data_IF_981622257674
#
_entry.id   IF_981622257674
#
_cell.length_a   1.000
_cell.length_b   1.000
_cell.length_c   1.000
_cell.angle_alpha   90.00
_cell.angle_beta   90.00
_cell.angle_gamma   90.00
#
_symmetry.space_group_name_H-M   'P 1'
#
loop_
_entity.id
_entity.type
_entity.pdbx_description
1 polymer ?
#
# COMPACT_ATOMS: atom_id res chain seq x y z
N UNK A 1 -4.48 1.54 -17.40
CA UNK A 1 -4.06 1.85 -16.71
C UNK A 1 -2.73 2.38 -16.80
N UNK A 2 -1.66 1.26 -17.48
CA UNK A 2 -0.26 1.23 -17.37
C UNK A 2 0.45 2.45 -18.58
N UNK A 3 -0.62 2.50 -19.97
CA UNK A 3 -0.87 3.12 -20.52
C UNK A 3 -0.69 4.90 -19.97
N UNK A 4 -1.96 5.39 -18.67
CA UNK A 4 -2.03 6.29 -18.98
C UNK A 4 -1.19 6.83 -17.86
N UNK A 5 -0.57 5.82 -17.19
CA UNK A 5 0.63 6.43 -16.08
C UNK A 5 1.44 6.17 -16.27
N UNK A 6 2.16 5.66 -17.73
CA UNK A 6 3.48 5.20 -18.40
C UNK A 6 4.25 4.54 -16.97
N UNK A 7 3.54 3.19 -16.26
CA UNK A 7 3.88 2.49 -15.49
C UNK A 7 3.19 1.38 -14.84
N UNK A 8 4.38 0.46 -14.95
CA UNK A 8 3.38 -1.11 -14.72
C UNK A 8 2.57 -1.13 -13.69
N UNK A 9 1.18 -1.02 -13.74
CA UNK A 9 0.08 -1.65 -13.20
C UNK A 9 -0.39 -2.76 -13.15
N UNK A 10 0.19 -3.99 -12.11
CA UNK A 10 -0.36 -5.19 -11.79
C UNK A 10 -1.54 -5.40 -11.27
N UNK A 11 -2.54 -6.12 -12.50
CA UNK A 11 -3.51 -6.69 -12.09
C UNK A 11 -4.15 -6.97 -10.70
N UNK A 12 -3.50 -7.17 -9.85
CA UNK A 12 -3.71 -7.54 -8.08
C UNK A 12 -3.37 -6.54 -7.46
N UNK A 13 -3.24 -4.93 -8.15
CA UNK A 13 -3.29 -4.10 -7.62
C UNK A 13 -4.55 -3.06 -7.09
N UNK A 14 -4.74 -2.75 -5.90
CA UNK A 14 -5.73 -2.58 -5.51
C UNK A 14 -6.59 -1.48 -6.61
N UNK A 15 -5.66 -0.32 -7.26
CA UNK A 15 -6.77 0.49 -8.28
C UNK A 15 -6.63 -0.22 -9.87
N UNK A 16 -6.21 -1.17 -10.19
CA UNK A 16 -6.34 -1.94 -10.90
C UNK A 16 -7.83 -2.40 -10.69
N UNK A 17 -8.38 -3.56 -9.35
CA UNK A 17 -9.12 -3.64 -8.63
C UNK A 17 -10.45 -2.79 -9.40
N UNK A 18 -10.09 -1.96 -8.71
CA UNK A 18 -10.96 -0.45 -8.73
C UNK A 18 -11.51 -0.05 -9.85
N UNK A 19 -10.48 0.37 -10.27
CA UNK A 19 -10.96 0.83 -11.99
C UNK A 19 -11.55 -0.60 -12.66
N UNK A 20 -11.23 -1.99 -12.35
CA UNK A 20 -12.20 -2.73 -12.84
C UNK A 20 -13.63 -2.71 -12.84
N UNK A 21 -13.84 -2.38 -11.11
CA UNK A 21 -14.78 -2.23 -10.99
C UNK A 21 -15.95 -0.94 -11.10
N UNK A 22 -15.11 0.18 -11.32
CA UNK A 22 -16.27 1.00 -12.54
C UNK A 22 -15.69 1.06 -13.71
N UNK A 23 -15.60 0.13 -14.57
CA UNK A 23 -15.57 -0.07 -15.90
C UNK A 23 -17.12 -1.46 -15.67
N UNK A 24 -16.95 -2.38 -15.16
CA UNK A 24 -18.30 -3.05 -14.64
C UNK A 24 -19.27 -2.53 -14.14
N UNK A 25 -19.45 -1.11 -13.72
CA UNK A 25 -20.52 -0.05 -13.22
C UNK A 25 -21.03 -1.19 -12.02
N UNK A 26 -20.21 -1.45 -10.77
CA UNK A 26 -19.97 -2.21 -9.54
C UNK A 26 -21.23 -1.42 -8.95
N UNK A 27 -22.40 -2.05 -8.13
CA UNK A 27 -23.24 -1.10 -7.27
C UNK A 27 -22.33 -0.57 -6.18
N UNK A 28 -21.43 -1.18 -5.29
CA UNK A 28 -21.25 -1.11 -4.41
C UNK A 28 -20.11 0.09 -4.16
N UNK A 29 -20.02 0.87 -5.68
CA UNK A 29 -19.30 1.96 -5.82
C UNK A 29 -19.53 3.32 -5.09
N UNK A 30 -21.11 3.25 -5.56
CA UNK A 30 -22.18 4.57 -5.00
C UNK A 30 -21.74 4.22 -3.20
N UNK A 31 -21.57 3.76 -2.38
CA UNK A 31 -21.28 3.29 -1.10
C UNK A 31 -19.53 3.26 -0.97
N UNK A 32 -19.02 3.30 -1.67
CA UNK A 32 -17.48 3.24 -1.27
C UNK A 32 -16.46 4.46 -0.33
N UNK A 33 -16.57 3.84 0.60
CA UNK A 33 -15.93 4.73 1.68
C UNK A 33 -14.24 5.17 1.52
N UNK A 34 -14.06 4.48 1.66
CA UNK A 34 -12.30 3.99 1.03
C UNK A 34 -11.98 2.39 0.75
N UNK A 35 -10.63 3.10 0.08
CA UNK A 35 -9.90 1.49 -0.20
C UNK A 35 -8.57 1.19 1.09
N UNK A 36 -8.53 -0.25 1.62
CA UNK A 36 -7.65 -0.62 2.17
C UNK A 36 -6.75 -1.58 1.85
N UNK A 37 -5.69 -2.46 2.43
CA UNK A 37 -5.20 -3.89 2.35
C UNK A 37 -5.36 -4.59 3.51
N UNK A 38 -5.93 -5.98 3.74
CA UNK A 38 -5.75 -6.25 4.72
C UNK A 38 -5.58 -5.91 6.08
N UNK A 39 -4.16 -5.94 5.92
CA UNK A 39 -3.38 -5.17 6.85
C UNK A 39 -3.38 -3.76 7.40
N UNK A 40 -3.98 -3.08 6.50
CA UNK A 40 -4.36 -1.77 6.87
C UNK A 40 -5.52 -1.89 7.98
N UNK A 41 -7.06 -2.49 7.47
CA UNK A 41 -7.98 -2.40 7.37
C UNK A 41 -7.93 -3.04 9.34
N UNK A 42 -6.63 -4.48 9.62
CA UNK A 42 -6.71 -4.81 10.81
C UNK A 42 -5.89 -3.00 11.61
N UNK A 43 -4.98 -3.02 10.99
CA UNK A 43 -4.33 -1.96 12.14
C UNK A 43 -5.49 -0.82 12.46
N UNK A 44 -6.54 -0.69 10.99
CA UNK A 44 -7.30 0.85 11.22
C UNK A 44 -8.54 0.23 12.49
N UNK A 45 -8.53 -0.96 12.59
CA UNK A 45 -9.68 -1.69 13.82
C UNK A 45 -8.95 -1.83 15.10
N UNK A 46 -7.70 -1.77 15.27
CA UNK A 46 -6.67 -1.57 16.26
C UNK A 46 -6.57 -0.57 17.08
N UNK A 47 -6.08 0.74 15.76
CA UNK A 47 -5.82 2.08 16.37
C UNK A 47 -7.18 3.09 16.01
N UNK A 48 -7.90 2.93 14.95
CA UNK A 48 -8.35 3.97 14.81
C UNK A 48 -7.89 4.59 13.55
N UNK A 49 -6.49 4.32 13.43
CA UNK A 49 -5.78 5.17 12.05
C UNK A 49 -5.70 4.86 10.83
N UNK A 50 -6.35 5.39 9.93
CA UNK A 50 -6.10 4.92 8.49
C UNK A 50 -4.81 5.35 8.04
N UNK A 51 -3.86 4.01 8.08
CA UNK A 51 -2.49 4.42 7.66
C UNK A 51 -2.05 3.09 6.95
N UNK A 52 -0.92 2.87 6.44
CA UNK A 52 -0.71 2.20 6.13
C UNK A 52 1.24 2.13 5.58
N UNK A 53 1.55 1.08 5.86
CA UNK A 53 3.47 1.26 5.76
C UNK A 53 3.73 1.22 3.49
N UNK A 54 4.89 2.32 3.59
CA UNK A 54 4.89 2.75 2.27
C UNK A 54 5.31 1.50 1.22
N UNK A 55 6.26 0.73 1.76
CA UNK A 55 6.34 -1.05 0.91
C UNK A 55 4.71 -1.44 0.78
N UNK A 56 3.72 -1.71 1.51
CA UNK A 56 2.29 -1.77 1.38
C UNK A 56 1.58 -1.08 0.39
N UNK A 57 1.59 0.05 0.99
CA UNK A 57 0.99 1.05 -0.15
C UNK A 57 1.90 0.80 -1.50
N UNK A 58 2.74 0.53 -1.93
CA UNK A 58 3.40 0.34 -3.68
C UNK A 58 2.75 -0.37 -4.35
N UNK A 59 1.69 -1.57 -3.99
CA UNK A 59 1.12 -2.87 -3.77
C UNK A 59 -0.48 -2.15 -4.59
N UNK A 60 -0.66 -0.78 -4.04
CA UNK A 60 -2.26 -0.29 -4.20
C UNK A 60 -1.96 0.32 -4.60
N UNK A 61 -0.87 1.54 -5.30
CA UNK A 61 -1.00 3.08 -6.22
C UNK A 61 0.91 3.25 -5.76
N UNK A 62 1.25 3.65 -7.21
CA UNK A 62 2.82 4.00 -7.43
C UNK A 62 2.79 5.13 -6.30
N UNK A 63 4.51 4.67 -5.55
CA UNK A 63 4.71 5.50 -5.06
C UNK A 63 5.77 6.57 -5.71
N UNK A 64 5.89 7.79 -5.41
CA UNK A 64 7.42 8.28 -5.35
C UNK A 64 8.52 8.77 -4.47
N UNK A 65 9.72 7.76 -5.04
CA UNK A 65 10.64 7.35 -3.94
C UNK A 65 11.58 8.41 -3.03
N UNK A 66 11.23 10.06 -3.58
CA UNK A 66 11.96 10.92 -3.20
C UNK A 66 11.19 11.28 -2.08
N UNK A 67 9.84 11.14 -2.20
CA UNK A 67 9.01 11.62 -1.15
C UNK A 67 8.35 10.60 0.09
N UNK A 68 8.37 9.57 -0.76
CA UNK A 68 7.79 8.25 -0.07
C UNK A 68 6.27 8.20 0.20
N UNK A 69 5.38 9.02 -0.89
CA UNK A 69 4.43 9.67 -0.65
C UNK A 69 3.74 8.89 -2.12
N UNK A 70 2.22 8.87 -2.49
CA UNK A 70 1.32 8.51 -3.52
C UNK A 70 2.01 9.52 -4.29
N UNK A 71 2.56 8.61 -5.73
CA UNK A 71 2.94 9.62 -6.90
C UNK A 71 1.96 11.16 -7.43
N UNK A 72 2.37 12.19 -7.36
CA UNK A 72 1.02 13.22 -7.32
C UNK A 72 0.94 13.61 -8.77
N UNK A 73 1.61 13.39 -10.02
CA UNK A 73 1.02 13.21 -10.99
C UNK A 73 0.65 12.02 -11.16
N UNK A 74 0.56 10.45 -10.92
CA UNK A 74 -0.23 9.36 -10.97
C UNK A 74 -1.60 10.11 -10.18
N UNK A 75 -1.85 10.24 -9.05
CA UNK A 75 -2.98 10.81 -8.22
C UNK A 75 -3.90 11.81 -9.01
N UNK A 76 -3.16 12.88 -9.86
CA UNK A 76 -3.66 13.31 -10.42
C UNK A 76 -4.17 12.86 -11.69
N UNK A 77 -3.63 12.05 -12.41
CA UNK A 77 -4.56 10.96 -14.08
C UNK A 77 -5.32 10.29 -13.24
N UNK A 78 -5.41 9.66 -12.13
CA UNK A 78 -6.47 9.05 -11.64
C UNK A 78 -7.50 9.71 -11.07
N UNK A 79 -7.30 10.97 -10.56
CA UNK A 79 -8.49 12.04 -10.24
C UNK A 79 -9.34 11.99 -11.56
N UNK A 80 -8.85 12.32 -12.22
CA UNK A 80 -9.45 12.14 -13.94
C UNK A 80 -10.41 11.71 -14.06
N UNK A 81 -9.76 9.94 -14.13
CA UNK A 81 -10.39 8.76 -14.46
C UNK A 81 -11.69 8.51 -13.28
N UNK A 82 -11.65 8.95 -12.14
CA UNK A 82 -12.29 8.90 -11.16
C UNK A 82 -12.86 10.06 -11.34
N UNK A 83 -13.14 10.89 -11.95
CA UNK A 83 -14.49 12.20 -12.51
C UNK A 83 -14.95 11.47 -13.64
N UNK A 84 -14.67 11.07 -14.66
CA UNK A 84 -14.47 10.40 -16.27
C UNK A 84 -15.67 9.15 -15.67
N UNK A 85 -15.59 8.38 -14.21
CA UNK A 85 -16.90 7.64 -14.01
C UNK A 85 -17.22 8.10 -13.14
N UNK A 86 -17.57 9.45 -12.95
CA UNK A 86 -18.89 9.69 -11.60
C UNK A 86 -18.64 9.22 -10.39
N UNK A 87 -17.20 9.03 -9.64
CA UNK A 87 -16.83 9.17 -8.49
C UNK A 87 -16.74 10.78 -7.46
N UNK A 88 -17.62 10.29 -6.82
CA UNK A 88 -17.46 11.35 -5.98
C UNK A 88 -16.14 11.77 -4.94
N UNK A 89 -15.39 10.99 -4.98
CA UNK A 89 -14.13 11.47 -4.22
C UNK A 89 -12.70 11.14 -4.66
N UNK A 90 -11.99 11.80 -4.31
CA UNK A 90 -10.50 11.27 -4.75
C UNK A 90 -9.96 10.61 -4.43
N UNK A 91 -8.53 10.58 -5.08
CA UNK A 91 -7.73 9.16 -4.87
C UNK A 91 -7.05 9.58 -3.26
N UNK A 92 -6.77 10.60 -2.77
CA UNK A 92 -6.08 10.47 -1.21
C UNK A 92 -7.76 10.33 -0.62
N UNK A 93 -8.50 10.35 -1.26
CA UNK A 93 -9.98 10.48 0.11
C UNK A 93 -10.13 8.79 0.19
N UNK A 94 -9.57 8.16 -0.90
CA UNK A 94 -10.40 6.58 -1.29
C UNK A 94 -8.87 6.02 -0.43
N UNK A 95 -7.30 6.68 -0.68
CA UNK A 95 -6.55 5.54 0.11
C UNK A 95 -5.40 6.02 1.54
N UNK A 96 -5.52 4.97 2.23
CA UNK A 96 -5.31 5.32 3.35
C UNK A 96 -3.41 6.25 3.56
N UNK A 97 -3.70 6.95 4.64
CA UNK A 97 -1.89 8.14 4.42
C UNK A 97 -0.84 6.58 4.51
N UNK A 98 0.13 7.32 3.87
CA UNK A 98 1.36 6.52 3.61
C UNK A 98 2.36 6.94 4.77
N UNK A 99 3.20 5.73 5.93
CA UNK A 99 4.19 5.88 6.30
C UNK A 99 4.95 5.08 6.57
N UNK A 100 6.36 5.57 6.76
CA UNK A 100 7.84 4.77 6.49
C UNK A 100 7.65 4.09 7.47
N UNK A 101 9.02 3.11 7.52
CA UNK A 101 8.93 2.35 8.99
C UNK A 101 9.67 3.41 9.70
N UNK A 102 9.11 3.36 11.47
CA UNK A 102 9.49 4.00 12.00
C UNK A 102 8.25 5.44 12.48
N UNK A 103 8.16 5.65 12.09
CA UNK A 103 6.70 6.83 11.58
C UNK A 103 5.67 6.21 12.44
N UNK A 104 4.93 7.30 13.31
CA UNK A 104 4.22 6.96 14.04
C UNK A 104 2.98 6.68 13.44
N UNK A 105 2.49 5.40 13.69
CA UNK A 105 1.12 4.62 13.01
C UNK A 105 0.21 4.57 14.40
N UNK A 106 -0.09 5.10 15.61
CA UNK A 106 -0.60 4.78 16.29
C UNK A 106 -0.28 4.05 17.96
N UNK A 107 -1.38 3.98 18.17
CA UNK A 107 -1.21 3.37 19.56
C UNK A 107 -2.41 1.99 19.52
N UNK A 108 -2.15 1.10 20.54
CA UNK A 108 -3.44 -0.01 20.59
C UNK A 108 -4.58 0.81 21.34
N UNK A 109 -5.52 0.80 21.03
CA UNK A 109 -6.63 1.37 21.90
C UNK A 109 -7.47 0.61 23.04
N UNK A 110 -8.16 0.82 23.22
CA UNK A 110 -8.86 0.03 24.18
C UNK A 110 -9.95 -0.99 24.00
N UNK A 111 -10.73 0.00 22.26
CA UNK A 111 -11.32 -1.34 22.21
C UNK A 111 -10.72 -2.54 20.97
N UNK A 112 -9.18 -1.91 20.11
CA UNK A 112 -8.38 -2.65 19.77
C UNK A 112 -8.08 -3.82 20.68
N UNK A 113 -7.87 -3.89 22.21
CA UNK A 113 -7.40 -4.36 23.05
C UNK A 113 -8.45 -5.41 23.81
N UNK A 114 -9.81 -4.96 23.48
CA UNK A 114 -10.73 -5.83 24.14
C UNK A 114 -11.40 -6.59 22.63
N UNK A 115 -10.93 -6.18 21.56
CA UNK A 115 -10.76 -7.22 20.31
C UNK A 115 -10.24 -8.50 20.30
N UNK A 116 -8.98 -8.16 20.94
CA UNK A 116 -7.82 -9.18 20.69
C UNK A 116 -7.94 -9.78 21.87
N UNK A 117 -8.21 -9.20 23.10
CA UNK A 117 -8.52 -9.98 24.39
C UNK A 117 -9.73 -9.74 25.00
N UNK A 118 -10.78 -10.09 25.05
CA UNK A 118 -12.30 -9.71 25.84
C UNK A 118 -11.69 -10.15 27.06
N UNK A 119 -10.70 -10.82 27.60
CA UNK A 119 -10.56 -10.97 29.12
C UNK A 119 -10.12 -9.71 29.85
N UNK A 120 -9.23 -8.47 29.13
CA UNK A 120 -8.98 -7.66 29.54
C UNK A 120 -7.38 -7.82 30.19
N UNK A 121 -6.78 -8.63 30.09
CA UNK A 121 -5.63 -8.88 30.41
C UNK A 121 -4.65 -8.07 29.64
N UNK A 122 -4.46 -7.80 27.86
CA UNK A 122 -4.14 -6.75 27.26
C UNK A 122 -4.87 -5.83 27.41
N UNK A 123 -3.93 -4.77 27.76
CA UNK A 123 -3.79 -3.28 27.98
C UNK A 123 -3.72 -2.15 26.84
N UNK A 124 -4.26 -1.53 26.74
CA UNK A 124 -4.06 -0.62 25.55
C UNK A 124 -2.55 0.27 25.98
N UNK A 125 -2.53 0.97 24.61
CA UNK A 125 -1.46 1.79 24.61
C UNK A 125 0.25 1.38 24.16
N UNK A 126 0.18 0.16 23.37
CA UNK A 126 1.38 -0.43 22.99
C UNK A 126 1.59 0.07 21.36
N UNK A 127 2.63 0.85 21.33
CA UNK A 127 3.28 1.49 19.90
C UNK A 127 2.56 0.79 18.96
N UNK A 128 2.03 1.16 17.72
CA UNK A 128 1.72 0.26 16.42
C UNK A 128 2.44 0.80 15.60
N UNK A 129 3.49 -0.36 15.04
CA UNK A 129 4.09 0.20 13.40
C UNK A 129 3.12 0.18 12.06
N UNK A 130 3.60 1.12 11.26
CA UNK A 130 2.62 1.20 10.36
C UNK A 130 2.85 0.02 9.67
N UNK A 131 1.60 -0.92 9.23
CA UNK A 131 1.07 -2.21 8.95
C UNK A 131 1.89 -2.45 7.63
N UNK A 132 2.42 -3.61 7.28
CA UNK A 132 3.22 -3.80 6.07
C UNK A 132 3.63 -5.33 5.83
N UNK A 133 3.37 -5.70 4.34
CA UNK A 133 3.62 -6.70 3.63
C UNK A 133 4.51 -7.53 4.28
N UNK A 134 4.62 -9.20 3.67
CA UNK A 134 5.48 -10.11 4.23
C UNK A 134 6.98 -9.70 3.12
N UNK A 135 6.66 -9.34 1.83
CA UNK A 135 7.31 -9.43 1.13
C UNK A 135 8.48 -8.44 1.55
N UNK A 136 8.47 -7.06 1.99
CA UNK A 136 8.58 -5.62 2.78
C UNK A 136 9.36 -5.82 3.93
N UNK A 137 8.87 -6.84 4.62
CA UNK A 137 9.18 -7.15 6.04
C UNK A 137 10.03 -8.14 5.58
N UNK A 138 9.97 -9.21 5.12
CA UNK A 138 11.24 -10.49 4.30
C UNK A 138 12.46 -9.56 3.96
N UNK A 139 12.80 -8.41 3.25
CA UNK A 139 13.79 -7.78 3.15
C UNK A 139 14.13 -7.61 4.52
N UNK A 140 13.70 -6.71 4.98
CA UNK A 140 14.25 -6.15 6.15
C UNK A 140 14.75 -7.67 6.89
N UNK A 141 14.71 -8.67 7.14
CA UNK A 141 14.89 -9.86 8.01
C UNK A 141 15.89 -10.09 7.21
N UNK A 142 16.41 -10.32 5.94
CA UNK A 142 17.50 -10.61 5.16
C UNK A 142 18.25 -9.59 5.01
N UNK A 143 18.17 -8.27 5.92
CA UNK A 143 19.33 -7.26 5.51
C UNK A 143 19.21 -6.69 4.11
N UNK A 144 18.70 -7.11 3.37
CA UNK A 144 18.30 -6.83 2.01
C UNK A 144 17.62 -5.82 0.97
N UNK A 145 17.51 -4.34 2.18
CA UNK A 145 16.66 -2.95 1.56
C UNK A 145 17.71 -1.81 1.07
N UNK A 146 19.08 -2.62 1.02
CA UNK A 146 19.61 -1.33 0.67
C UNK A 146 20.18 -1.79 -0.70
N UNK A 147 20.08 -0.48 -1.70
CA UNK A 147 20.86 -0.12 -2.74
C UNK A 147 21.71 -1.33 -3.46
N UNK A 148 21.43 -1.62 -4.62
CA UNK A 148 21.53 -3.03 -5.10
C UNK A 148 21.46 -4.63 -4.11
N UNK A 149 20.83 -4.40 -3.37
CA UNK A 149 20.53 -6.11 -2.81
C UNK A 149 19.57 -6.97 -2.85
N UNK A 150 19.47 -7.13 -2.51
CA UNK A 150 17.60 -8.14 -2.83
C UNK A 150 17.57 -9.62 -2.25
N UNK A 151 16.82 -10.24 -2.09
CA UNK A 151 16.05 -11.22 -1.80
C UNK A 151 15.47 -12.41 -2.74
N UNK A 152 15.25 -13.39 -2.45
CA UNK A 152 14.24 -14.43 -2.98
C UNK A 152 13.78 -14.89 -2.19
N UNK A 153 12.48 -14.79 -2.31
CA UNK A 153 11.25 -15.33 -1.41
C UNK A 153 10.25 -16.53 -2.25
N UNK A 154 10.89 -18.18 -1.26
CA UNK A 154 10.48 -19.26 -2.02
C UNK A 154 9.52 -19.89 -1.11
N UNK A 155 8.08 -19.68 -1.27
CA UNK A 155 6.74 -20.30 -0.87
C UNK A 155 6.10 -21.04 -1.93
N UNK A 156 4.59 -20.73 -1.60
CA UNK A 156 4.22 -21.16 -2.51
C UNK A 156 4.37 -20.69 -3.70
N UNK A 157 4.65 -19.26 -4.04
CA UNK A 157 5.30 -18.50 -4.83
C UNK A 157 6.35 -18.22 -4.45
N UNK A 158 7.62 -17.66 -5.37
CA UNK A 158 8.46 -17.28 -5.85
C UNK A 158 9.07 -16.52 -6.89
N UNK A 159 9.67 -15.30 -5.62
CA UNK A 159 9.35 -14.41 -6.35
C UNK A 159 10.97 -13.52 -6.00
N UNK A 160 11.86 -12.73 -6.38
CA UNK A 160 12.74 -12.42 -6.53
C UNK A 160 13.04 -11.01 -6.55
N UNK A 161 12.76 -10.13 -5.41
CA UNK A 161 12.78 -8.46 -5.06
C UNK A 161 14.57 -8.00 -5.12
N UNK A 162 14.69 -7.05 -5.78
CA UNK A 162 15.91 -6.14 -5.89
C UNK A 162 15.85 -4.91 -6.14
N UNK A 163 16.44 -3.91 -4.93
CA UNK A 163 16.69 -2.81 -4.40
C UNK A 163 17.26 -2.01 -5.47
N UNK A 164 16.62 -1.18 -6.74
CA UNK A 164 17.28 -0.30 -7.67
C UNK A 164 18.27 0.47 -7.64
N UNK A 165 19.53 0.68 -8.00
CA UNK A 165 20.41 1.90 -7.94
C UNK A 165 19.61 3.10 -8.61
N UNK A 166 18.82 3.15 -9.85
CA UNK A 166 17.84 3.69 -10.67
C UNK A 166 17.17 3.65 -10.90
N UNK A 167 15.89 4.30 -11.21
CA UNK A 167 15.00 4.22 -11.82
C UNK A 167 14.46 3.74 -13.04
N UNK A 168 13.95 2.41 -13.64
CA UNK A 168 14.07 2.10 -15.18
C UNK A 168 14.06 2.90 -16.09
N UNK A 169 14.92 2.59 -17.17
CA UNK A 169 14.83 3.12 -18.38
C UNK A 169 13.51 3.55 -19.35
N UNK A 170 12.29 1.99 -19.20
CA UNK A 170 11.10 1.75 -19.43
C UNK A 170 10.42 1.07 -18.97
N UNK A 171 8.95 1.66 -18.92
CA UNK A 171 7.77 0.23 -18.43
C UNK A 171 8.10 -1.13 -18.97
N UNK A 172 8.32 -1.86 -17.96
CA UNK A 172 8.62 -3.34 -18.15
C UNK A 172 7.47 -4.55 -17.68
N UNK A 173 6.39 -4.72 -18.47
CA UNK A 173 5.62 -5.35 -17.98
C UNK A 173 5.47 -6.65 -17.02
N UNK A 174 7.05 -6.93 -17.12
CA UNK A 174 7.32 -8.23 -16.33
C UNK A 174 7.62 -8.18 -15.10
N UNK A 175 8.38 -6.89 -14.80
CA UNK A 175 8.43 -6.08 -13.07
C UNK A 175 7.26 -5.42 -12.45
N UNK A 176 7.12 -5.44 -11.66
CA UNK A 176 6.52 -4.70 -10.77
C UNK A 176 7.11 -3.62 -10.09
N UNK A 177 7.04 -2.30 -10.01
CA UNK A 177 7.62 -1.92 -9.02
C UNK A 177 7.54 -1.50 -7.78
N UNK A 178 7.65 -1.87 -7.08
CA UNK A 178 7.52 -1.66 -5.44
C UNK A 178 8.82 -1.01 -4.41
N UNK A 179 8.35 -0.51 -3.53
CA UNK A 179 8.98 0.25 -2.50
C UNK A 179 9.77 -0.88 -1.10
N UNK A 180 10.93 -0.84 -0.91
CA UNK A 180 10.89 -1.00 0.55
C UNK A 180 9.91 -0.45 1.81
N UNK A 181 10.24 -1.10 3.16
CA UNK A 181 9.27 -0.89 3.91
C UNK A 181 10.66 0.96 4.36
N UNK A 182 11.30 1.40 4.03
CA UNK A 182 12.17 2.38 4.42
C UNK A 182 11.61 3.57 2.92
N UNK A 183 11.63 3.56 1.68
CA UNK A 183 10.73 3.80 0.42
C UNK A 183 11.73 4.02 -0.19
N UNK A 184 12.59 3.14 -0.85
CA UNK A 184 13.25 2.81 -1.72
C UNK A 184 12.66 1.97 -2.73
N UNK A 185 13.03 2.26 -3.93
CA UNK A 185 12.71 1.55 -5.05
C UNK A 185 13.43 0.19 -5.68
#
# INVERSE_FOLDING_TARGET
LTERFSFNIPQRWSIAHLYQAMLSNEAHLASLASINTLAGYVHEMLTGKRVIGVGEASGMFPIDSETGDYDARMVKTFDQILAEHHMSKTTKQLLPTVCKAGDDAGVLTAEGANRLDPTGVLQPGALMCPPEGDAGTGMVATNSIKVCTGNVSAGTSIFAMIVLSKALSRVYPEIDMVTTPEGLS
#
